data_IF_114091088935
#
_entry.id   IF_114091088935
#
_cell.length_a   1.000
_cell.length_b   1.000
_cell.length_c   1.000
_cell.angle_alpha   90.00
_cell.angle_beta   90.00
_cell.angle_gamma   90.00
#
_symmetry.space_group_name_H-M   'P 1'
#
loop_
_entity.id
_entity.type
_entity.pdbx_description
1 polymer ?
#
# COMPACT_ATOMS: atom_id res chain seq x y z
N UNK A 1 -61.63 -74.43 -30.35
CA UNK A 1 -62.01 -75.01 -31.62
C UNK A 1 -63.00 -75.69 -31.23
N UNK A 2 -63.90 -76.26 -32.35
CA UNK A 2 -64.96 -77.02 -32.28
C UNK A 2 -65.06 -78.49 -32.22
N UNK A 3 -63.66 -79.29 -32.55
CA UNK A 3 -63.35 -80.59 -31.90
C UNK A 3 -62.43 -80.86 -31.25
N UNK A 4 -62.32 -81.77 -29.86
CA UNK A 4 -60.85 -81.52 -29.27
C UNK A 4 -60.44 -83.16 -29.49
N UNK A 5 -59.20 -83.43 -28.98
CA UNK A 5 -59.12 -84.70 -28.81
C UNK A 5 -60.04 -85.69 -28.41
N UNK A 6 -60.24 -85.67 -26.96
CA UNK A 6 -61.41 -86.38 -26.56
C UNK A 6 -62.82 -86.97 -27.42
N UNK A 7 -63.06 -85.50 -28.17
CA UNK A 7 -64.11 -86.15 -29.14
C UNK A 7 -63.67 -86.84 -30.45
N UNK A 8 -62.76 -86.70 -30.75
CA UNK A 8 -61.95 -87.05 -32.06
C UNK A 8 -61.77 -89.04 -31.14
N UNK A 9 -61.71 -89.22 -29.98
CA UNK A 9 -61.87 -90.13 -29.94
C UNK A 9 -62.88 -90.85 -29.38
N UNK A 10 -63.85 -89.98 -29.32
CA UNK A 10 -65.05 -90.86 -28.74
C UNK A 10 -66.04 -90.46 -30.38
N UNK A 11 -66.05 -90.31 -31.10
CA UNK A 11 -66.61 -90.41 -32.38
C UNK A 11 -67.07 -91.56 -33.12
N UNK A 12 -68.31 -91.79 -32.35
CA UNK A 12 -68.79 -92.52 -33.12
C UNK A 12 -69.67 -92.01 -35.05
N UNK A 13 -69.62 -93.47 -35.82
CA UNK A 13 -70.25 -93.51 -37.29
C UNK A 13 -71.34 -94.08 -37.09
N UNK A 14 -72.44 -93.74 -38.10
CA UNK A 14 -73.82 -94.25 -38.69
C UNK A 14 -73.06 -95.85 -39.07
N UNK A 15 -73.33 -96.94 -39.49
CA UNK A 15 -73.12 -98.13 -40.21
C UNK A 15 -73.89 -98.37 -41.38
N UNK A 16 -73.04 -98.20 -42.08
CA UNK A 16 -73.95 -98.82 -44.01
C UNK A 16 -73.21 -99.40 -44.41
N UNK A 17 -74.24 -100.56 -45.10
CA UNK A 17 -73.64 -101.64 -46.30
C UNK A 17 -72.33 -101.31 -47.14
N UNK A 18 -71.32 -102.13 -47.28
CA UNK A 18 -70.12 -101.39 -47.98
C UNK A 18 -69.39 -100.21 -47.06
N UNK A 19 -68.90 -99.92 -45.91
CA UNK A 19 -68.34 -99.06 -45.28
C UNK A 19 -66.82 -99.52 -45.00
N UNK A 20 -66.25 -98.53 -44.11
CA UNK A 20 -65.06 -99.04 -44.14
C UNK A 20 -64.84 -99.84 -42.90
N UNK A 21 -63.34 -100.34 -42.23
CA UNK A 21 -63.57 -101.26 -41.46
C UNK A 21 -63.54 -100.57 -40.15
N UNK A 22 -64.30 -101.05 -39.01
CA UNK A 22 -64.24 -100.18 -37.71
C UNK A 22 -63.45 -99.81 -37.36
N UNK A 23 -62.01 -101.06 -36.74
CA UNK A 23 -61.23 -100.86 -36.16
C UNK A 23 -59.76 -100.36 -36.90
N UNK A 24 -59.74 -100.52 -38.30
CA UNK A 24 -58.89 -99.68 -38.43
C UNK A 24 -59.58 -98.25 -38.83
N UNK A 25 -60.70 -97.43 -38.95
CA UNK A 25 -61.00 -96.42 -38.22
C UNK A 25 -60.81 -96.17 -37.07
N UNK A 26 -60.79 -97.07 -35.86
CA UNK A 26 -61.24 -96.30 -34.88
C UNK A 26 -59.18 -96.22 -34.21
N UNK A 27 -58.34 -97.20 -34.90
CA UNK A 27 -56.86 -97.11 -34.95
C UNK A 27 -56.30 -95.96 -35.24
N UNK A 28 -56.98 -95.53 -36.52
CA UNK A 28 -56.88 -94.08 -37.35
C UNK A 28 -56.89 -92.70 -36.07
N UNK A 29 -58.54 -92.86 -35.85
CA UNK A 29 -58.76 -91.60 -34.67
C UNK A 29 -58.12 -91.78 -33.21
N UNK A 30 -57.49 -92.74 -32.90
CA UNK A 30 -56.87 -92.77 -31.89
C UNK A 30 -55.03 -92.48 -32.28
N UNK A 31 -54.84 -92.81 -32.91
CA UNK A 31 -53.41 -92.01 -34.03
C UNK A 31 -53.73 -90.46 -33.62
N UNK A 32 -55.10 -89.96 -34.59
CA UNK A 32 -54.85 -88.62 -34.79
C UNK A 32 -54.99 -87.95 -33.43
N UNK A 33 -55.96 -88.35 -32.96
CA UNK A 33 -55.91 -87.66 -30.99
C UNK A 33 -54.93 -87.26 -30.98
N UNK A 34 -53.98 -88.77 -30.51
CA UNK A 34 -53.09 -87.81 -30.28
C UNK A 34 -51.93 -87.14 -30.91
N UNK A 35 -51.62 -87.26 -32.16
CA UNK A 35 -50.93 -85.82 -32.99
C UNK A 35 -51.82 -84.96 -32.57
N UNK A 36 -53.18 -84.65 -32.84
CA UNK A 36 -54.22 -83.51 -32.66
C UNK A 36 -53.46 -82.73 -30.73
N UNK A 37 -53.92 -83.80 -29.94
CA UNK A 37 -53.26 -83.53 -28.58
C UNK A 37 -51.92 -82.41 -28.79
N UNK A 38 -50.77 -83.25 -29.35
CA UNK A 38 -48.92 -82.86 -29.38
C UNK A 38 -49.65 -81.71 -29.86
N UNK A 39 -50.03 -81.45 -31.17
CA UNK A 39 -50.06 -79.99 -31.67
C UNK A 39 -51.10 -79.35 -30.83
N UNK A 40 -51.86 -79.40 -29.97
CA UNK A 40 -52.32 -78.24 -29.26
C UNK A 40 -52.08 -77.90 -28.20
N UNK A 41 -51.18 -78.62 -27.44
CA UNK A 41 -50.05 -78.27 -26.74
C UNK A 41 -48.67 -77.85 -26.84
N UNK A 42 -48.13 -77.76 -28.30
CA UNK A 42 -46.53 -77.08 -29.24
C UNK A 42 -47.58 -75.54 -29.37
N UNK A 43 -49.19 -75.91 -29.53
CA UNK A 43 -49.74 -74.33 -29.79
C UNK A 43 -49.30 -73.45 -28.27
N UNK A 44 -50.26 -74.01 -27.42
CA UNK A 44 -50.14 -73.30 -25.93
C UNK A 44 -48.74 -73.06 -25.38
N UNK A 45 -47.92 -73.86 -25.73
CA UNK A 45 -46.17 -73.68 -25.44
C UNK A 45 -45.95 -72.22 -26.39
N UNK A 46 -45.98 -72.37 -27.64
CA UNK A 46 -45.97 -71.12 -28.18
C UNK A 46 -46.54 -69.94 -28.67
N UNK A 47 -48.08 -70.05 -27.97
CA UNK A 47 -48.68 -68.49 -27.22
C UNK A 47 -47.93 -68.24 -26.17
N UNK A 48 -47.57 -68.99 -24.88
CA UNK A 48 -46.56 -68.18 -23.84
C UNK A 48 -45.44 -68.01 -24.28
N UNK A 49 -44.76 -68.39 -24.91
CA UNK A 49 -43.54 -67.63 -25.58
C UNK A 49 -43.50 -66.69 -26.16
N UNK A 50 -44.30 -66.51 -26.94
CA UNK A 50 -44.55 -65.24 -27.83
C UNK A 50 -44.87 -64.26 -26.82
N UNK A 51 -46.13 -64.47 -25.97
CA UNK A 51 -46.54 -63.27 -25.12
C UNK A 51 -45.32 -63.21 -23.98
N UNK A 52 -44.44 -64.08 -23.50
CA UNK A 52 -43.36 -63.80 -22.72
C UNK A 52 -42.34 -63.41 -23.76
N UNK A 53 -42.09 -63.47 -25.13
CA UNK A 53 -40.96 -62.41 -25.73
C UNK A 53 -41.74 -61.06 -26.08
N UNK A 54 -42.84 -60.77 -26.48
CA UNK A 54 -43.61 -59.77 -26.38
C UNK A 54 -43.47 -58.40 -24.94
N UNK A 55 -43.60 -59.38 -24.09
CA UNK A 55 -43.48 -58.67 -23.03
C UNK A 55 -42.20 -58.00 -22.79
N UNK A 56 -41.07 -59.04 -22.66
CA UNK A 56 -39.66 -58.28 -23.00
C UNK A 56 -39.34 -57.44 -23.75
N UNK A 57 -39.49 -57.62 -25.47
CA UNK A 57 -39.44 -56.88 -25.91
C UNK A 57 -40.16 -55.16 -25.46
N UNK A 58 -41.41 -55.13 -25.32
CA UNK A 58 -41.87 -54.00 -24.37
C UNK A 58 -41.17 -53.32 -23.44
N UNK A 59 -40.48 -54.29 -22.44
CA UNK A 59 -39.82 -53.75 -21.67
C UNK A 59 -38.36 -52.85 -21.85
N UNK A 60 -37.48 -53.72 -23.06
CA UNK A 60 -36.38 -53.32 -23.70
C UNK A 60 -36.79 -52.18 -24.34
N UNK A 61 -37.69 -51.60 -24.71
CA UNK A 61 -38.12 -50.34 -25.52
C UNK A 61 -38.64 -49.39 -24.23
N UNK A 62 -39.38 -49.67 -23.76
CA UNK A 62 -39.67 -48.38 -22.64
C UNK A 62 -38.08 -48.05 -21.81
N UNK A 63 -37.48 -48.86 -22.11
CA UNK A 63 -35.63 -49.15 -21.26
C UNK A 63 -35.07 -48.08 -22.27
N UNK A 64 -34.86 -48.57 -23.64
CA UNK A 64 -34.26 -47.73 -24.59
C UNK A 64 -34.90 -46.17 -24.35
N UNK A 65 -36.17 -46.18 -24.49
CA UNK A 65 -36.87 -44.76 -25.00
C UNK A 65 -36.46 -44.33 -23.36
N UNK A 66 -36.51 -44.67 -21.98
CA UNK A 66 -36.08 -43.68 -20.83
C UNK A 66 -34.56 -43.72 -21.20
N UNK A 67 -33.47 -44.72 -21.54
CA UNK A 67 -32.02 -44.11 -22.15
C UNK A 67 -31.78 -43.09 -22.83
N UNK A 68 -32.47 -43.15 -23.76
CA UNK A 68 -32.22 -42.04 -25.07
C UNK A 68 -33.11 -40.51 -24.73
N UNK A 69 -33.68 -40.64 -23.09
CA UNK A 69 -34.19 -39.41 -22.95
C UNK A 69 -33.34 -38.71 -22.24
N UNK A 70 -32.61 -39.45 -21.27
CA UNK A 70 -31.34 -39.52 -20.30
C UNK A 70 -30.34 -38.82 -20.79
N UNK A 71 -30.03 -39.61 -22.23
CA UNK A 71 -28.68 -38.93 -22.99
C UNK A 71 -29.10 -37.65 -23.27
N UNK A 72 -30.35 -37.96 -24.28
CA UNK A 72 -30.53 -36.43 -24.83
C UNK A 72 -30.36 -35.38 -23.56
N UNK A 73 -31.25 -35.10 -22.32
CA UNK A 73 -31.12 -34.47 -21.75
C UNK A 73 -29.32 -34.43 -21.00
N UNK A 74 -28.61 -35.61 -21.06
CA UNK A 74 -27.61 -34.95 -20.43
C UNK A 74 -26.32 -34.38 -21.71
N UNK A 75 -26.66 -34.11 -23.18
CA UNK A 75 -26.67 -33.73 -23.65
C UNK A 75 -26.42 -32.38 -23.83
N UNK A 76 -27.92 -31.70 -24.34
CA UNK A 76 -29.00 -30.76 -23.94
C UNK A 76 -28.21 -29.81 -23.16
N UNK A 77 -28.16 -30.57 -21.41
CA UNK A 77 -27.18 -30.23 -20.35
C UNK A 77 -25.56 -30.01 -20.16
N UNK A 78 -24.88 -30.33 -21.07
CA UNK A 78 -23.79 -30.11 -21.53
C UNK A 78 -23.36 -29.23 -22.01
N UNK A 79 -24.05 -28.84 -23.58
CA UNK A 79 -24.14 -27.82 -24.29
C UNK A 79 -24.79 -26.50 -23.73
N UNK A 80 -26.05 -26.48 -22.54
CA UNK A 80 -26.29 -25.43 -21.64
C UNK A 80 -24.98 -24.93 -21.18
N UNK A 81 -24.31 -26.11 -20.15
CA UNK A 81 -23.03 -25.62 -19.34
C UNK A 81 -22.04 -24.99 -19.94
N UNK A 82 -21.86 -25.45 -21.00
CA UNK A 82 -20.80 -24.95 -22.21
C UNK A 82 -20.96 -23.83 -22.40
N UNK A 83 -22.35 -22.89 -23.12
CA UNK A 83 -22.52 -21.59 -23.54
C UNK A 83 -22.72 -21.10 -22.29
N UNK A 84 -23.19 -21.34 -21.25
CA UNK A 84 -23.24 -20.39 -20.24
C UNK A 84 -21.91 -19.98 -19.55
N UNK A 85 -20.67 -21.39 -19.63
CA UNK A 85 -19.83 -21.23 -18.57
C UNK A 85 -18.94 -19.97 -20.27
N UNK A 86 -19.16 -20.34 -21.44
CA UNK A 86 -18.79 -19.44 -22.30
C UNK A 86 -18.85 -17.81 -22.26
N UNK A 87 -20.37 -17.41 -21.59
CA UNK A 87 -20.90 -16.10 -21.84
C UNK A 87 -20.52 -15.66 -19.98
N UNK A 88 -20.56 -16.42 -19.34
CA UNK A 88 -19.76 -15.67 -17.83
C UNK A 88 -18.32 -15.26 -17.96
N UNK A 89 -17.71 -16.25 -19.08
CA UNK A 89 -16.42 -15.88 -19.19
C UNK A 89 -16.31 -14.95 -19.70
N UNK A 90 -16.53 -14.58 -20.80
CA UNK A 90 -16.77 -13.47 -21.90
C UNK A 90 -17.32 -12.13 -20.94
N UNK A 91 -17.99 -12.01 -20.08
CA UNK A 91 -18.34 -11.83 -19.46
C UNK A 91 -17.12 -10.47 -18.04
N UNK A 92 -17.04 -11.91 -17.50
CA UNK A 92 -15.72 -11.63 -16.66
C UNK A 92 -14.37 -10.97 -17.47
N UNK A 93 -14.24 -11.29 -17.99
CA UNK A 93 -12.88 -10.46 -19.59
C UNK A 93 -13.73 -9.00 -19.64
N UNK A 94 -15.02 -8.50 -20.13
CA UNK A 94 -15.33 -7.56 -20.59
C UNK A 94 -15.32 -6.69 -19.17
N UNK A 95 -15.82 -7.25 -17.90
CA UNK A 95 -15.75 -6.82 -16.46
C UNK A 95 -14.61 -6.59 -15.87
N UNK A 96 -13.27 -7.35 -15.99
CA UNK A 96 -12.04 -7.39 -15.81
C UNK A 96 -11.28 -6.16 -16.54
N UNK A 97 -11.37 -6.05 -17.74
CA UNK A 97 -10.99 -5.23 -18.48
C UNK A 97 -11.40 -3.62 -17.99
N UNK A 98 -12.86 -3.68 -18.01
CA UNK A 98 -13.57 -1.90 -17.73
C UNK A 98 -12.76 -1.56 -16.26
N UNK A 99 -12.59 -3.02 -15.66
CA UNK A 99 -12.01 -2.28 -14.08
C UNK A 99 -10.62 -2.34 -14.06
N UNK A 100 -9.69 -2.81 -14.97
CA UNK A 100 -8.43 -2.62 -15.55
C UNK A 100 -8.21 -0.86 -15.86
N UNK A 101 -8.89 -0.73 -16.81
CA UNK A 101 -8.98 0.91 -17.30
C UNK A 101 -9.19 1.85 -16.36
N UNK A 102 -10.58 1.72 -15.82
CA UNK A 102 -11.02 2.03 -14.31
C UNK A 102 -9.65 2.65 -13.70
N UNK A 103 -8.98 1.67 -13.20
CA UNK A 103 -7.70 1.76 -12.51
C UNK A 103 -6.58 2.41 -12.67
N UNK A 104 -6.52 2.09 -14.40
CA UNK A 104 -5.29 2.63 -14.37
C UNK A 104 -5.41 3.63 -15.06
N UNK A 105 -6.53 4.10 -15.25
CA UNK A 105 -6.87 5.76 -15.36
C UNK A 105 -6.64 6.72 -14.18
N UNK A 106 -7.41 6.11 -13.03
CA UNK A 106 -7.28 6.30 -11.95
C UNK A 106 -5.70 6.78 -11.22
N UNK A 107 -5.55 5.74 -11.90
CA UNK A 107 -3.52 5.86 -11.12
C UNK A 107 -2.81 6.61 -11.91
N UNK A 108 -3.51 6.73 -12.99
CA UNK A 108 -2.54 8.15 -13.77
C UNK A 108 -2.99 9.25 -13.59
N UNK A 109 -4.11 9.32 -13.38
CA UNK A 109 -4.91 10.70 -12.71
C UNK A 109 -4.13 11.41 -11.40
N UNK A 110 -3.53 10.00 -10.36
CA UNK A 110 -3.08 10.55 -9.16
C UNK A 110 -1.66 10.48 -9.18
N UNK A 111 -1.23 10.10 -10.55
CA UNK A 111 0.37 10.41 -10.80
C UNK A 111 0.62 11.16 -11.31
N UNK A 112 -0.09 11.95 -12.49
CA UNK A 112 -0.24 13.40 -12.81
C UNK A 112 -0.73 14.57 -11.42
N UNK A 113 -1.40 14.05 -10.53
CA UNK A 113 -1.73 15.13 -9.39
C UNK A 113 -0.54 15.24 -8.66
N UNK A 114 -0.01 14.27 -8.54
CA UNK A 114 0.96 13.92 -7.20
C UNK A 114 2.94 14.78 -8.01
N UNK A 115 2.63 14.86 -9.82
CA UNK A 115 3.77 15.20 -10.13
C UNK A 115 3.46 17.54 -9.96
N UNK A 116 2.29 17.20 -9.95
CA UNK A 116 1.73 18.14 -9.94
C UNK A 116 2.06 19.42 -8.96
N UNK A 117 1.69 18.74 -8.20
CA UNK A 117 1.82 19.68 -6.41
C UNK A 117 3.15 19.20 -6.16
N UNK A 118 4.50 18.32 -6.74
CA UNK A 118 5.84 18.11 -6.60
C UNK A 118 6.35 19.69 -7.34
N UNK A 119 5.78 19.87 -8.40
CA UNK A 119 6.24 21.11 -9.16
C UNK A 119 5.89 22.20 -8.67
N UNK A 120 4.87 21.92 -8.00
CA UNK A 120 3.76 23.66 -7.85
C UNK A 120 4.92 23.81 -6.01
N UNK A 121 5.04 22.99 -5.25
CA UNK A 121 5.66 22.90 -3.94
C UNK A 121 7.44 23.53 -4.51
N UNK A 122 7.99 22.78 -5.54
CA UNK A 122 9.43 23.13 -6.05
C UNK A 122 9.65 24.39 -6.81
N UNK A 123 8.12 25.27 -7.17
CA UNK A 123 8.49 26.70 -7.14
C UNK A 123 7.88 27.55 -6.50
N UNK A 124 7.43 27.35 -5.41
CA UNK A 124 6.62 27.86 -4.21
C UNK A 124 8.34 28.24 -3.37
N UNK A 125 9.23 27.03 -3.14
CA UNK A 125 10.53 26.71 -2.13
C UNK A 125 11.83 27.71 -2.93
N UNK A 126 11.50 27.45 -4.73
CA UNK A 126 12.25 28.32 -5.57
C UNK A 126 12.10 29.76 -4.99
N UNK A 127 10.84 30.48 -5.52
CA UNK A 127 10.66 31.67 -4.90
C UNK A 127 10.69 32.59 -3.32
N UNK A 128 10.53 31.30 -2.83
CA UNK A 128 11.27 31.43 -1.04
C UNK A 128 12.51 31.62 -1.22
N UNK A 129 13.31 30.99 -1.53
CA UNK A 129 14.43 30.77 -1.50
C UNK A 129 15.22 32.08 -2.64
N UNK A 130 14.95 32.63 -3.42
CA UNK A 130 14.74 33.86 -4.43
C UNK A 130 14.66 34.76 -3.74
N UNK A 131 13.67 34.87 -2.86
CA UNK A 131 13.51 36.08 -1.63
C UNK A 131 14.85 36.26 -0.64
N UNK A 132 14.79 35.54 0.09
CA UNK A 132 15.50 35.00 1.10
C UNK A 132 17.02 35.81 0.37
N UNK A 133 17.27 35.15 -0.95
CA UNK A 133 19.11 35.67 -1.09
C UNK A 133 18.65 37.34 -1.62
N UNK A 134 17.82 38.02 -1.86
CA UNK A 134 17.75 39.11 -2.41
C UNK A 134 17.78 39.87 -0.78
N UNK A 135 16.73 39.27 -0.34
CA UNK A 135 17.02 40.20 1.85
C UNK A 135 18.52 39.68 2.06
N UNK A 136 19.12 38.45 2.24
CA UNK A 136 20.63 38.26 2.04
C UNK A 136 21.28 39.54 1.34
N UNK A 137 21.20 40.03 0.31
CA UNK A 137 22.20 41.11 -0.80
C UNK A 137 21.95 42.10 -0.32
N UNK A 138 20.74 42.87 0.30
CA UNK A 138 20.56 43.89 0.82
C UNK A 138 21.17 44.09 2.02
N UNK A 139 21.22 43.05 3.24
CA UNK A 139 21.75 43.38 5.02
C UNK A 139 23.40 42.94 4.06
N UNK A 140 23.40 42.13 3.44
CA UNK A 140 25.20 42.70 2.97
C UNK A 140 25.81 44.49 2.98
N UNK A 141 24.59 44.58 1.75
CA UNK A 141 24.99 46.44 1.29
C UNK A 141 25.26 46.94 2.38
N UNK A 142 23.65 46.98 3.74
CA UNK A 142 23.96 47.54 4.44
C UNK A 142 25.16 47.55 5.58
N UNK A 143 25.63 45.95 5.86
CA UNK A 143 26.83 45.50 6.54
C UNK A 143 28.11 46.27 5.56
N UNK A 144 28.27 46.81 4.35
CA UNK A 144 29.27 46.92 3.58
C UNK A 144 29.33 48.68 4.15
N UNK A 145 28.20 49.37 3.77
CA UNK A 145 28.02 50.44 4.08
C UNK A 145 28.37 51.22 5.71
N UNK A 146 28.19 50.17 6.42
CA UNK A 146 28.32 50.16 7.79
C UNK A 146 29.82 50.57 8.28
N UNK A 147 30.33 49.37 7.56
CA UNK A 147 31.99 49.19 7.37
C UNK A 147 32.59 50.12 6.83
N UNK A 148 32.01 50.71 5.78
CA UNK A 148 32.51 52.05 4.75
C UNK A 148 32.79 53.14 5.89
N UNK A 149 31.57 53.59 6.30
CA UNK A 149 31.49 54.49 7.69
C UNK A 149 31.86 54.64 8.60
N UNK A 150 32.44 52.90 9.67
CA UNK A 150 32.91 52.74 10.33
C UNK A 150 34.71 53.42 9.85
N UNK A 151 35.28 52.62 8.74
CA UNK A 151 36.14 52.80 8.32
C UNK A 151 36.72 54.15 7.99
N UNK A 152 35.97 55.49 7.40
CA UNK A 152 35.84 56.44 7.26
C UNK A 152 36.27 57.40 9.04
N UNK A 153 35.07 56.70 9.73
CA UNK A 153 35.36 57.10 11.61
C UNK A 153 36.52 57.53 11.69
N UNK A 154 36.49 56.49 11.82
CA UNK A 154 38.75 55.73 12.03
C UNK A 154 39.57 56.69 11.54
N UNK A 155 39.15 56.51 10.24
CA UNK A 155 40.59 57.35 9.55
C UNK A 155 40.55 58.87 10.00
N UNK A 156 39.07 59.26 10.27
CA UNK A 156 39.03 60.86 10.51
C UNK A 156 39.15 61.46 12.11
N UNK A 157 39.39 59.77 12.90
CA UNK A 157 39.88 60.18 13.99
C UNK A 157 41.32 60.36 14.27
N UNK A 158 41.84 59.10 13.21
CA UNK A 158 43.00 59.16 13.11
C UNK A 158 43.97 60.11 12.65
N UNK A 159 43.48 60.97 11.71
CA UNK A 159 44.04 62.39 11.20
C UNK A 159 43.68 63.30 12.28
N UNK A 160 42.93 63.46 12.91
CA UNK A 160 42.55 63.91 13.92
C UNK A 160 43.79 64.79 15.28
N UNK A 161 43.95 62.81 15.87
CA UNK A 161 44.75 62.76 16.87
C UNK A 161 46.13 63.49 15.98
N UNK A 162 46.86 62.87 14.64
CA UNK A 162 48.06 63.11 14.16
C UNK A 162 48.10 64.63 13.72
N UNK A 163 47.06 66.00 13.70
CA UNK A 163 47.21 66.93 13.77
C UNK A 163 46.94 67.57 15.60
N UNK A 164 46.72 66.89 16.59
CA UNK A 164 47.17 67.06 17.85
C UNK A 164 48.33 66.90 18.12
N UNK A 165 48.52 65.47 17.27
CA UNK A 165 50.06 65.56 18.24
C UNK A 165 51.17 66.48 17.09
N UNK A 166 50.77 66.62 16.08
CA UNK A 166 51.68 68.06 14.95
C UNK A 166 51.33 69.45 15.58
N UNK A 167 50.41 69.46 16.40
CA UNK A 167 50.55 70.73 16.89
C UNK A 167 50.91 70.89 18.44
N UNK A 168 51.03 69.68 19.33
CA UNK A 168 51.64 69.64 20.15
C UNK A 168 53.58 69.66 19.84
N UNK A 169 53.64 68.80 18.34
CA UNK A 169 55.28 68.84 18.21
C UNK A 169 55.63 70.44 18.32
N UNK A 170 54.76 71.79 17.41
CA UNK A 170 54.80 72.93 16.91
C UNK A 170 54.59 73.62 18.00
N UNK A 171 54.37 73.03 19.31
CA UNK A 171 54.31 73.94 20.56
C UNK A 171 55.19 73.88 21.50
N UNK A 172 56.26 73.36 21.10
CA UNK A 172 57.55 72.73 21.78
C UNK A 172 58.29 73.83 21.41
N UNK A 173 58.01 74.90 22.48
CA UNK A 173 59.25 75.72 22.68
C UNK A 173 60.34 75.24 22.76
N UNK A 174 61.99 75.47 22.10
CA UNK A 174 62.99 75.12 22.05
C UNK A 174 63.56 75.06 23.73
N UNK A 175 62.87 73.69 24.68
CA UNK A 175 63.56 73.94 25.94
C UNK A 175 64.92 74.29 26.29
N UNK A 176 65.49 75.58 26.38
CA UNK A 176 67.03 75.67 26.97
C UNK A 176 67.48 75.57 28.06
N UNK A 177 68.11 74.52 28.51
CA UNK A 177 68.25 74.07 29.99
C UNK A 177 69.39 75.33 30.35
N UNK A 178 69.72 76.45 29.59
CA UNK A 178 70.96 77.56 30.16
C UNK A 178 69.90 78.55 31.01
N UNK A 179 68.93 78.77 30.80
CA UNK A 179 68.03 79.60 31.18
C UNK A 179 67.67 79.15 32.46
N UNK A 180 67.05 77.75 32.83
CA UNK A 180 66.67 77.21 34.20
C UNK A 180 68.10 77.17 35.33
N UNK A 181 69.18 77.47 34.89
CA UNK A 181 70.65 77.22 35.51
C UNK A 181 70.57 78.67 35.75
N UNK A 182 70.65 79.48 34.87
CA UNK A 182 70.77 81.49 35.67
C UNK A 182 69.62 81.74 36.55
N UNK A 183 68.43 81.08 36.68
CA UNK A 183 67.32 81.57 37.55
C UNK A 183 67.39 80.41 39.13
N UNK A 184 68.29 79.78 38.81
CA UNK A 184 68.78 79.08 39.82
C UNK A 184 69.85 79.26 40.68
N UNK A 185 71.25 79.62 40.13
CA UNK A 185 72.23 80.83 40.84
C UNK A 185 71.15 82.01 42.08
N UNK A 186 70.29 82.86 40.85
CA UNK A 186 69.89 84.20 41.67
C UNK A 186 69.37 83.69 43.18
N UNK A 187 68.64 82.33 43.01
CA UNK A 187 67.72 82.63 44.24
C UNK A 187 68.73 82.29 46.03
N UNK A 188 70.15 81.80 45.17
CA UNK A 188 71.20 81.25 46.20
C UNK A 188 71.60 82.25 47.25
N UNK A 189 71.27 83.85 46.90
CA UNK A 189 71.86 85.14 47.19
C UNK A 189 70.98 86.07 47.67
N UNK A 190 70.03 85.71 48.54
CA UNK A 190 69.85 86.85 49.76
C UNK A 190 69.42 85.73 50.92
N UNK A 191 70.00 86.21 52.04
CA UNK A 191 70.59 85.25 53.38
C UNK A 191 69.09 84.92 53.77
N UNK A 192 68.24 84.11 54.74
CA UNK A 192 69.12 83.60 56.03
C UNK A 192 68.69 84.46 57.26
N UNK A 193 67.90 84.58 58.28
CA UNK A 193 68.23 82.95 59.29
C UNK A 193 66.82 83.05 60.48
N UNK A 194 67.28 81.91 61.07
CA UNK A 194 66.80 81.63 62.48
C UNK A 194 65.03 81.50 62.90
N UNK A 195 64.90 79.98 62.94
CA UNK A 195 65.02 79.24 64.11
C UNK A 195 63.62 79.22 64.86
N UNK A 196 62.84 78.57 65.99
CA UNK A 196 63.04 76.93 66.25
C UNK A 196 61.68 76.49 66.93
N UNK A 197 61.12 75.08 66.63
CA UNK A 197 60.06 74.58 67.08
C UNK A 197 59.25 73.98 68.35
N UNK A 198 58.77 74.02 68.91
CA UNK A 198 57.86 72.84 68.37
C UNK A 198 56.66 72.67 68.99
N UNK A 199 55.83 71.56 68.51
CA UNK A 199 54.48 70.38 68.82
C UNK A 199 53.59 71.29 68.50
N UNK A 200 51.77 70.47 68.25
CA UNK A 200 51.85 69.24 68.20
C UNK A 200 50.66 68.66 67.10
N UNK A 201 50.51 67.24 67.18
CA UNK A 201 49.62 66.90 66.15
C UNK A 201 48.20 67.03 66.62
N UNK A 202 47.06 66.23 65.40
CA UNK A 202 46.90 64.68 64.93
C UNK A 202 46.57 64.56 63.43
N UNK A 203 47.24 63.48 62.89
CA UNK A 203 46.79 62.79 61.98
C UNK A 203 45.10 62.33 62.40
N UNK A 204 44.93 61.92 61.25
CA UNK A 204 44.06 60.60 60.77
C UNK A 204 44.12 60.84 59.01
N UNK A 205 44.53 59.82 58.66
CA UNK A 205 44.23 58.29 58.09
C UNK A 205 42.45 57.76 57.82
N UNK A 206 42.26 57.67 56.64
CA UNK A 206 43.09 56.32 56.26
C UNK A 206 42.24 56.12 54.84
N UNK A 207 42.78 55.19 54.34
CA UNK A 207 42.29 54.09 53.05
C UNK A 207 42.13 53.85 51.64
N UNK A 208 43.07 54.10 50.93
CA UNK A 208 43.06 53.07 49.98
C UNK A 208 42.81 51.71 50.29
N UNK A 209 42.73 50.40 49.92
CA UNK A 209 43.18 50.00 48.33
C UNK A 209 42.48 49.11 47.55
N UNK A 210 42.57 48.69 46.48
CA UNK A 210 42.69 47.39 45.84
C UNK A 210 41.63 46.19 45.29
N UNK A 211 41.70 46.23 44.31
CA UNK A 211 41.84 45.40 43.01
C UNK A 211 41.39 43.78 43.33
N UNK A 212 40.51 43.19 41.97
CA UNK A 212 40.31 41.76 42.31
C UNK A 212 39.80 40.93 42.23
N UNK A 213 38.91 39.94 41.07
CA UNK A 213 38.22 39.26 40.67
C UNK A 213 38.13 37.94 42.17
N UNK A 214 37.43 36.63 41.93
CA UNK A 214 36.53 36.07 40.49
C UNK A 214 35.87 34.97 40.66
N UNK A 215 35.22 34.53 39.94
CA UNK A 215 34.27 32.87 40.42
C UNK A 215 32.83 33.60 40.50
N UNK A 216 31.66 32.34 40.23
CA UNK A 216 31.56 30.95 39.32
C UNK A 216 30.23 31.38 39.20
N UNK A 217 29.34 30.26 38.38
CA UNK A 217 28.16 29.54 38.47
C UNK A 217 27.46 30.25 37.39
N UNK A 218 26.38 29.59 36.58
CA UNK A 218 26.30 28.52 36.09
C UNK A 218 24.99 28.39 35.81
N UNK A 219 24.58 28.71 34.14
CA UNK A 219 23.30 27.93 33.62
C UNK A 219 23.19 28.11 32.16
N UNK A 220 23.60 26.88 31.51
CA UNK A 220 23.55 26.92 29.99
C UNK A 220 22.47 25.62 29.99
N UNK A 221 21.50 25.10 29.14
CA UNK A 221 20.96 24.18 28.49
C UNK A 221 20.51 24.61 27.36
N UNK A 222 20.90 24.20 26.38
CA UNK A 222 20.35 24.50 24.87
C UNK A 222 19.53 22.53 24.78
N UNK A 223 19.03 22.88 23.38
CA UNK A 223 17.91 21.85 23.36
C UNK A 223 18.59 20.15 22.46
N UNK A 224 17.88 19.29 23.16
CA UNK A 224 17.60 17.54 21.97
C UNK A 224 18.63 17.06 21.72
N UNK A 225 18.49 15.61 21.75
CA UNK A 225 17.22 14.90 21.22
C UNK A 225 17.11 13.65 21.99
N UNK A 226 15.42 12.69 21.98
CA UNK A 226 15.53 11.37 22.62
C UNK A 226 14.15 11.40 22.11
N UNK A 227 13.96 10.60 20.63
CA UNK A 227 12.40 9.80 20.21
C UNK A 227 12.72 8.74 21.02
N UNK A 228 11.72 7.82 21.53
CA UNK A 228 11.61 6.51 21.51
C UNK A 228 9.52 6.17 21.63
N UNK A 229 9.39 5.01 21.56
CA UNK A 229 8.02 5.10 20.22
C UNK A 229 6.65 4.74 21.49
N UNK A 230 6.05 5.36 20.88
CA UNK A 230 4.26 4.87 21.24
C UNK A 230 4.08 3.63 20.50
N UNK A 231 3.29 3.01 21.47
CA UNK A 231 2.29 1.90 20.89
C UNK A 231 2.43 0.87 20.04
N UNK A 232 3.03 -0.41 20.64
CA UNK A 232 2.63 -2.13 19.51
C UNK A 232 1.30 -1.61 19.52
N UNK A 233 0.23 -1.27 18.41
CA UNK A 233 -0.58 -1.75 17.74
C UNK A 233 -0.49 -3.19 17.63
N UNK A 234 -1.09 -4.01 17.73
CA UNK A 234 -1.72 -5.86 17.43
C UNK A 234 -1.68 -5.25 16.40
N UNK A 235 -0.58 -6.58 15.18
CA UNK A 235 -0.38 -6.95 13.97
C UNK A 235 -1.72 -8.10 13.60
N UNK A 236 -2.56 -7.16 12.66
CA UNK A 236 -3.56 -8.05 11.80
C UNK A 236 -3.70 -9.27 11.22
N UNK A 237 -2.13 -10.06 11.40
CA UNK A 237 -1.89 -11.36 10.83
C UNK A 237 -1.74 -12.80 11.75
N UNK A 238 -1.90 -11.88 13.08
CA UNK A 238 -1.92 -12.79 14.28
C UNK A 238 -2.97 -13.53 14.48
N UNK A 239 -3.92 -13.93 13.70
CA UNK A 239 -5.08 -14.50 14.19
C UNK A 239 -5.56 -15.73 12.60
N UNK A 240 -4.65 -15.89 11.60
CA UNK A 240 -4.69 -16.81 10.88
C UNK A 240 -4.04 -17.99 10.61
N UNK A 241 -4.30 -19.12 11.58
CA UNK A 241 -3.81 -20.54 11.62
C UNK A 241 -5.39 -20.96 12.27
#
# INVERSE_FOLDING_TARGET
>A
MKVTPLEIRKKSFERVFRGFDKDEVNAFLISLSQEWEKVMDQNKELIIKLESAEKEIAKLREIENSLFKTLKTAEDTGANMIEQANKTAELHIKETQMNVDALMNESESKANSMVEEAESNAREILDELQDEVKKIEENYHQLQQQRDNLLREVKNTAEGFLEQVSKARGNHEKFSIDEIVKKARKVTKISYSFEATPDNAPLKSSTSPTSKATEEQLENNHALPKAEPSKEDGSFFDTLD
#
